data_IF_422158211553
#
_entry.id   IF_422158211553
#
_cell.length_a   1.000
_cell.length_b   1.000
_cell.length_c   1.000
_cell.angle_alpha   90.00
_cell.angle_beta   90.00
_cell.angle_gamma   90.00
#
_symmetry.space_group_name_H-M   'P 1'
#
loop_
_entity.id
_entity.type
_entity.pdbx_description
1 polymer ?
#
# COMPACT_ATOMS: atom_id res chain seq x y z
N UNK A 1 21.84 -21.49 80.95
CA UNK A 1 23.17 -21.80 80.92
C UNK A 1 24.72 -21.89 80.38
N UNK A 2 25.62 -21.64 80.63
CA UNK A 2 26.78 -21.39 80.12
C UNK A 2 27.03 -20.80 78.90
N UNK A 3 27.82 -19.57 78.77
CA UNK A 3 28.97 -19.19 78.23
C UNK A 3 29.66 -19.68 77.51
N UNK A 4 30.37 -18.56 76.73
CA UNK A 4 31.69 -17.59 76.61
C UNK A 4 32.68 -18.71 75.81
N UNK A 5 33.33 -17.96 74.89
CA UNK A 5 34.16 -17.40 75.28
C UNK A 5 34.97 -16.72 73.91
N UNK A 6 35.82 -15.36 74.51
CA UNK A 6 36.55 -14.66 73.43
C UNK A 6 37.75 -15.49 73.10
N UNK A 7 38.29 -15.10 71.87
CA UNK A 7 39.75 -14.34 72.28
C UNK A 7 40.01 -13.71 70.39
N UNK A 8 40.61 -12.68 70.30
CA UNK A 8 41.77 -12.25 69.81
C UNK A 8 42.82 -12.70 69.48
N UNK A 9 43.03 -11.78 68.19
CA UNK A 9 44.29 -11.58 67.90
C UNK A 9 44.45 -11.01 66.06
N UNK A 10 45.19 -10.60 65.67
CA UNK A 10 46.08 -9.14 65.88
C UNK A 10 46.10 -8.89 64.19
N UNK A 11 45.89 -7.45 63.93
CA UNK A 11 46.15 -6.68 63.04
C UNK A 11 47.63 -7.47 61.87
N UNK A 12 47.42 -7.20 60.60
CA UNK A 12 48.32 -7.10 59.74
C UNK A 12 48.32 -6.08 58.85
N UNK A 13 48.72 -5.03 58.47
CA UNK A 13 48.77 -3.84 57.73
C UNK A 13 49.52 -4.43 56.20
N UNK A 14 49.08 -4.91 55.25
CA UNK A 14 49.53 -5.18 54.25
C UNK A 14 49.13 -3.43 53.19
N UNK A 15 49.88 -2.48 53.09
CA UNK A 15 49.48 -1.74 51.72
C UNK A 15 49.85 -2.23 50.61
N UNK A 16 48.84 -2.30 49.96
CA UNK A 16 49.06 -2.53 48.32
C UNK A 16 48.72 -1.40 47.95
N UNK A 17 49.82 -0.63 46.94
CA UNK A 17 49.95 0.42 45.95
C UNK A 17 49.12 -0.31 44.96
N UNK A 18 48.14 -0.56 44.54
CA UNK A 18 47.66 -0.44 43.44
C UNK A 18 47.15 0.37 42.22
N UNK A 19 48.54 0.80 41.43
CA UNK A 19 48.35 1.17 40.24
C UNK A 19 47.20 1.23 39.24
N UNK A 20 46.23 2.46 39.68
CA UNK A 20 44.72 2.45 38.49
C UNK A 20 45.09 3.10 37.03
N UNK A 21 45.53 1.83 36.19
CA UNK A 21 45.58 2.23 35.02
C UNK A 21 44.47 2.47 34.42
N UNK A 22 43.77 3.78 34.24
CA UNK A 22 42.47 4.09 33.35
C UNK A 22 43.12 3.54 32.12
N UNK A 23 42.79 2.58 31.83
CA UNK A 23 42.23 2.22 30.04
C UNK A 23 41.10 3.64 29.20
N UNK A 24 41.29 4.22 28.78
CA UNK A 24 40.45 5.21 28.46
C UNK A 24 40.56 4.49 26.53
N UNK A 25 39.50 3.18 27.12
CA UNK A 25 38.61 2.94 25.87
C UNK A 25 37.97 4.25 25.27
N UNK A 26 38.78 4.39 23.89
CA UNK A 26 38.34 5.20 23.20
C UNK A 26 37.28 4.03 22.06
N UNK A 27 35.95 4.94 22.78
CA UNK A 27 34.48 4.29 22.29
C UNK A 27 35.09 4.58 20.53
N UNK A 28 35.71 3.97 19.43
CA UNK A 28 35.57 4.33 18.20
C UNK A 28 34.27 4.27 18.10
N UNK A 29 33.75 5.58 17.14
CA UNK A 29 32.47 6.48 17.22
C UNK A 29 32.51 5.60 15.46
N UNK A 30 31.53 4.41 15.69
CA UNK A 30 31.06 4.01 14.27
C UNK A 30 30.65 4.89 13.45
N UNK A 31 31.19 5.10 12.53
CA UNK A 31 30.76 6.32 11.41
C UNK A 31 29.61 5.38 10.66
N UNK A 32 28.27 6.76 10.79
CA UNK A 32 26.77 5.91 10.16
C UNK A 32 27.48 5.43 8.80
N UNK A 33 26.56 4.37 8.84
CA UNK A 33 26.51 3.59 7.46
C UNK A 33 26.21 4.52 6.60
N UNK A 34 27.29 4.37 5.69
CA UNK A 34 27.60 5.39 4.26
C UNK A 34 26.10 4.86 3.21
N UNK A 35 25.60 5.45 3.26
CA UNK A 35 24.34 5.04 2.00
C UNK A 35 25.22 5.14 0.85
N UNK A 36 24.61 3.70 0.20
CA UNK A 36 25.48 2.84 -0.96
C UNK A 36 25.65 4.11 -2.08
N UNK A 37 26.82 4.66 -2.71
CA UNK A 37 26.73 5.17 -3.97
C UNK A 37 25.83 4.88 -4.84
N UNK A 38 25.18 5.72 -5.98
CA UNK A 38 24.74 5.68 -6.81
C UNK A 38 24.68 4.66 -8.19
N UNK A 39 24.90 3.43 -8.56
CA UNK A 39 25.31 3.12 -9.48
C UNK A 39 24.74 3.65 -11.30
N UNK A 40 25.12 4.39 -11.89
CA UNK A 40 25.05 4.45 -13.12
C UNK A 40 24.99 3.88 -14.15
N UNK A 41 24.02 3.59 -15.01
CA UNK A 41 23.85 2.89 -16.08
C UNK A 41 22.78 3.43 -17.12
N UNK A 42 23.00 2.83 -18.46
CA UNK A 42 21.96 3.09 -19.37
C UNK A 42 20.75 2.59 -19.19
N UNK A 43 19.72 3.20 -19.67
CA UNK A 43 18.44 2.51 -19.32
C UNK A 43 17.55 3.14 -20.64
N UNK A 44 17.25 1.98 -21.29
CA UNK A 44 15.90 1.81 -22.36
C UNK A 44 15.05 2.62 -22.31
N UNK A 45 14.52 3.63 -22.73
CA UNK A 45 13.21 4.26 -22.61
C UNK A 45 12.84 4.39 -23.86
N UNK A 46 11.68 4.07 -24.08
CA UNK A 46 10.69 4.73 -25.48
C UNK A 46 11.22 5.87 -25.35
N UNK A 47 11.77 6.13 -27.29
CA UNK A 47 11.52 7.52 -28.10
C UNK A 47 9.77 7.89 -28.22
N UNK A 48 9.41 7.27 -28.47
CA UNK A 48 7.77 7.12 -28.05
C UNK A 48 7.23 7.62 -26.69
N UNK A 49 6.14 8.54 -26.57
CA UNK A 49 5.82 7.77 -24.94
C UNK A 49 4.48 6.84 -25.36
N UNK A 50 4.39 6.43 -24.17
CA UNK A 50 3.27 5.00 -24.23
C UNK A 50 1.83 6.05 -24.34
N UNK A 51 1.16 5.16 -25.10
CA UNK A 51 0.08 5.90 -25.15
C UNK A 51 -0.87 5.10 -23.74
N UNK A 52 -1.89 5.70 -23.83
CA UNK A 52 -3.34 5.09 -22.76
C UNK A 52 -3.90 4.66 -23.84
N UNK A 53 -3.79 3.31 -22.77
CA UNK A 53 -5.56 2.72 -23.22
C UNK A 53 -6.67 2.71 -22.61
N UNK A 54 -7.55 2.58 -22.97
CA UNK A 54 -9.04 3.40 -22.28
C UNK A 54 -8.80 1.54 -21.26
N UNK A 55 -8.90 1.48 -20.19
CA UNK A 55 -9.86 2.65 -19.21
C UNK A 55 -8.89 3.75 -19.15
N UNK A 56 -7.90 3.15 -18.91
CA UNK A 56 -6.40 3.92 -18.24
C UNK A 56 -6.19 5.46 -19.09
N UNK A 57 -6.47 6.41 -17.72
CA UNK A 57 -6.28 7.83 -18.22
C UNK A 57 -5.31 8.02 -17.13
N UNK A 58 -4.41 9.55 -18.09
CA UNK A 58 -3.84 10.19 -17.04
C UNK A 58 -4.39 10.54 -15.58
N UNK A 59 -5.38 10.61 -15.60
CA UNK A 59 -6.08 11.73 -14.10
C UNK A 59 -7.77 10.97 -14.56
N UNK A 60 -8.02 10.36 -13.63
CA UNK A 60 -9.41 9.84 -12.83
C UNK A 60 -9.80 11.21 -12.19
N UNK A 61 -10.99 11.92 -11.92
CA UNK A 61 -11.59 12.26 -10.65
C UNK A 61 -12.58 11.82 -10.23
N UNK A 62 -12.65 11.25 -8.60
CA UNK A 62 -13.46 10.39 -8.41
C UNK A 62 -15.12 11.55 -8.32
N UNK A 63 -14.85 12.69 -8.62
CA UNK A 63 -16.44 13.70 -8.62
C UNK A 63 -17.11 13.08 -10.10
N UNK A 64 -15.96 13.39 -10.94
CA UNK A 64 -16.87 13.19 -12.35
C UNK A 64 -17.35 11.30 -12.88
N UNK A 65 -16.75 9.91 -11.71
CA UNK A 65 -16.94 9.17 -11.79
C UNK A 65 -18.23 8.84 -10.84
N UNK A 66 -18.48 9.86 -9.91
CA UNK A 66 -19.63 9.52 -9.03
C UNK A 66 -21.02 10.51 -9.86
N UNK A 67 -20.56 11.54 -10.45
CA UNK A 67 -21.58 12.27 -11.39
C UNK A 67 -22.05 11.50 -12.73
N UNK A 68 -21.36 10.40 -13.37
CA UNK A 68 -21.39 10.08 -13.93
C UNK A 68 -22.90 8.58 -13.60
N UNK A 69 -22.54 7.99 -12.39
CA UNK A 69 -22.99 7.06 -11.95
C UNK A 69 -24.23 7.90 -10.84
N UNK A 70 -24.49 9.51 -11.27
CA UNK A 70 -25.48 9.92 -10.27
C UNK A 70 -26.48 9.03 -10.63
N UNK A 71 -27.59 9.09 -9.08
CA UNK A 71 -28.96 8.16 -9.11
C UNK A 71 -28.93 6.75 -9.03
N UNK A 72 -27.45 6.12 -9.14
CA UNK A 72 -26.96 4.51 -9.32
C UNK A 72 -27.07 4.42 -8.21
N UNK A 73 -27.40 3.11 -7.08
CA UNK A 73 -26.89 2.81 -6.18
C UNK A 73 -25.97 2.06 -6.52
N UNK A 74 -25.97 1.11 -7.28
CA UNK A 74 -24.86 0.01 -7.24
C UNK A 74 -24.76 -0.07 -8.90
N UNK A 75 -23.35 0.54 -8.79
CA UNK A 75 -22.68 0.31 -10.22
C UNK A 75 -21.23 -0.02 -10.19
N UNK A 76 -20.52 -0.17 -11.11
CA UNK A 76 -19.19 -0.25 -10.74
C UNK A 76 -17.91 0.48 -12.01
N UNK A 77 -17.24 0.76 -11.94
CA UNK A 77 -16.49 1.24 -13.12
C UNK A 77 -14.76 1.16 -13.30
N UNK A 78 -14.56 0.85 -14.25
CA UNK A 78 -12.91 0.36 -14.16
C UNK A 78 -12.23 1.28 -14.47
N UNK A 79 -11.09 1.75 -13.84
CA UNK A 79 -10.38 3.01 -13.86
C UNK A 79 -8.99 2.47 -13.88
N UNK A 80 -8.24 1.56 -14.04
CA UNK A 80 -7.18 0.98 -14.54
C UNK A 80 -7.44 -0.65 -14.98
N UNK A 81 -7.10 -0.85 -15.93
CA UNK A 81 -6.74 -2.29 -16.73
C UNK A 81 -5.46 -2.17 -17.44
N UNK A 82 -4.68 -2.97 -17.13
CA UNK A 82 -3.27 -3.25 -17.70
C UNK A 82 -2.98 -4.80 -17.48
N UNK A 83 -1.36 -4.74 -18.19
CA UNK A 83 -1.26 -6.18 -17.91
C UNK A 83 -1.02 -6.93 -16.20
N UNK A 84 -1.04 -6.26 -15.30
CA UNK A 84 -0.50 -6.58 -13.63
C UNK A 84 -2.06 -6.47 -13.09
N UNK A 85 -2.55 -5.21 -13.02
CA UNK A 85 -4.02 -4.85 -12.38
C UNK A 85 -5.03 -4.61 -13.21
N UNK A 86 -6.24 -4.77 -12.33
CA UNK A 86 -7.69 -4.04 -12.50
C UNK A 86 -7.91 -3.73 -11.26
N UNK A 87 -8.02 -2.23 -11.57
CA UNK A 87 -8.28 -1.32 -10.60
C UNK A 87 -9.52 -0.03 -10.92
N UNK A 88 -10.93 -0.74 -9.98
CA UNK A 88 -12.35 -0.07 -10.21
C UNK A 88 -13.03 0.39 -8.93
N UNK A 89 -13.64 1.34 -9.41
CA UNK A 89 -14.86 1.86 -8.35
C UNK A 89 -15.91 0.72 -8.20
N UNK A 90 -16.35 0.18 -7.23
CA UNK A 90 -17.87 -0.30 -6.88
C UNK A 90 -18.92 -0.13 -5.93
N UNK A 91 -19.44 0.61 -6.60
CA UNK A 91 -20.58 0.80 -5.14
C UNK A 91 -21.84 -0.32 -4.96
N UNK A 92 -21.86 -0.61 -3.98
CA UNK A 92 -23.11 -1.61 -3.68
C UNK A 92 -24.20 -0.55 -2.69
N UNK A 93 -25.40 -0.95 -3.35
CA UNK A 93 -26.38 -0.74 -2.37
C UNK A 93 -26.97 -1.06 -1.12
N UNK A 94 -27.71 -0.29 -0.25
CA UNK A 94 -27.82 -1.23 1.19
C UNK A 94 -28.54 -2.21 1.14
N UNK A 95 -27.46 -3.10 2.44
CA UNK A 95 -28.00 -4.91 1.71
C UNK A 95 -27.36 -5.27 1.33
N UNK A 96 -26.98 -4.56 -0.28
CA UNK A 96 -26.25 -5.82 -1.58
C UNK A 96 -25.51 -6.65 -0.80
N UNK A 97 -25.18 -7.94 -0.96
CA UNK A 97 -24.40 -8.82 -0.17
C UNK A 97 -23.64 -9.60 -1.48
N UNK A 98 -22.02 -9.35 -1.44
CA UNK A 98 -21.37 -10.30 -2.69
C UNK A 98 -21.52 -11.81 -2.61
N UNK A 99 -21.27 -12.45 -3.42
CA UNK A 99 -20.41 -13.77 -2.92
C UNK A 99 -19.78 -13.80 -2.17
N UNK A 100 -19.86 -14.93 -1.61
CA UNK A 100 -18.30 -15.37 -0.93
C UNK A 100 -17.43 -16.08 -2.03
N UNK A 101 -16.46 -15.65 -2.25
CA UNK A 101 -15.49 -15.66 -3.28
C UNK A 101 -14.26 -15.66 -2.92
N UNK A 102 -12.97 -16.07 -3.64
CA UNK A 102 -11.65 -15.80 -3.38
C UNK A 102 -10.90 -16.31 -4.73
N UNK A 103 -9.77 -15.36 -4.97
CA UNK A 103 -8.56 -15.77 -6.03
C UNK A 103 -7.43 -16.85 -5.62
N UNK A 104 -7.37 -17.26 -6.92
CA UNK A 104 -6.72 -18.63 -6.91
C UNK A 104 -5.44 -18.01 -6.70
N UNK A 105 -4.33 -16.71 -7.12
CA UNK A 105 -2.97 -17.25 -7.14
C UNK A 105 -2.66 -15.75 -6.49
N UNK A 106 -3.73 -14.21 -6.53
CA UNK A 106 -3.62 -13.06 -6.00
C UNK A 106 -4.23 -12.64 -4.96
N UNK A 107 -3.77 -11.52 -4.53
CA UNK A 107 -4.25 -10.97 -3.55
C UNK A 107 -5.03 -9.61 -3.79
N UNK A 108 -6.23 -9.47 -3.34
CA UNK A 108 -6.86 -8.64 -3.43
C UNK A 108 -7.17 -7.43 -2.54
N UNK A 109 -7.02 -6.32 -2.61
CA UNK A 109 -7.65 -5.10 -1.65
C UNK A 109 -8.50 -4.09 -2.01
N UNK A 110 -8.80 -3.59 -1.30
CA UNK A 110 -9.86 -2.12 -1.41
C UNK A 110 -9.61 -1.06 0.15
N UNK A 111 -9.95 -0.08 -0.68
CA UNK A 111 -9.83 1.44 -0.10
C UNK A 111 -11.44 1.83 0.10
N UNK A 112 -12.45 1.93 1.34
CA UNK A 112 -13.30 2.22 1.17
C UNK A 112 -13.47 3.49 1.39
N UNK A 113 -14.20 4.37 0.40
CA UNK A 113 -14.18 5.70 -0.06
C UNK A 113 -15.02 6.31 0.57
N UNK A 114 -16.54 5.63 0.71
CA UNK A 114 -17.69 5.99 1.84
C UNK A 114 -18.88 4.75 2.11
N UNK A 115 -19.73 5.28 3.00
CA UNK A 115 -20.31 3.99 3.48
C UNK A 115 -20.00 3.20 4.47
N UNK A 116 -20.63 2.15 4.51
CA UNK A 116 -19.69 0.84 5.74
C UNK A 116 -20.14 -0.54 5.41
N UNK A 117 -19.77 -1.11 5.41
CA UNK A 117 -19.38 -2.32 4.74
C UNK A 117 -19.11 -3.67 6.12
N UNK A 118 -19.52 -4.75 6.17
CA UNK A 118 -19.09 -5.50 6.73
C UNK A 118 -18.43 -7.01 5.87
N UNK A 119 -17.13 -7.04 6.41
CA UNK A 119 -16.88 -7.60 5.70
C UNK A 119 -16.68 -9.00 6.61
N UNK A 120 -16.43 -10.26 6.07
CA UNK A 120 -16.34 -11.38 6.62
C UNK A 120 -15.36 -11.93 5.35
N UNK A 121 -14.46 -12.80 6.25
CA UNK A 121 -12.95 -13.44 5.86
C UNK A 121 -12.74 -14.55 6.54
N UNK A 122 -12.39 -15.68 6.15
CA UNK A 122 -12.17 -17.15 6.36
C UNK A 122 -11.17 -16.82 7.42
N UNK A 123 -11.38 -17.27 8.66
CA UNK A 123 -10.40 -17.26 9.76
C UNK A 123 -9.92 -16.08 10.15
N UNK A 124 -10.80 -15.13 10.14
CA UNK A 124 -11.13 -13.91 10.65
C UNK A 124 -12.48 -13.77 10.98
N UNK A 125 -12.14 -12.91 12.62
CA UNK A 125 -14.07 -12.54 13.01
C UNK A 125 -14.00 -11.46 12.02
N UNK A 126 -15.03 -11.19 11.76
CA UNK A 126 -16.01 -10.21 10.65
C UNK A 126 -16.02 -9.00 11.77
N UNK A 127 -16.06 -8.02 10.61
CA UNK A 127 -15.66 -6.37 10.90
C UNK A 127 -16.53 -5.38 10.05
N UNK A 128 -16.60 -4.16 10.43
CA UNK A 128 -17.24 -3.09 10.35
C UNK A 128 -15.87 -2.43 9.45
N UNK A 129 -15.80 -2.13 8.03
CA UNK A 129 -15.14 -0.89 7.32
C UNK A 129 -15.73 0.02 7.01
N UNK A 130 -15.24 1.25 7.11
CA UNK A 130 -16.26 2.60 7.01
C UNK A 130 -14.79 3.59 5.99
N UNK A 131 -15.25 4.48 5.92
CA UNK A 131 -14.24 5.42 5.20
C UNK A 131 -12.79 5.53 5.62
N UNK A 132 -11.82 5.43 4.90
CA UNK A 132 -10.46 5.20 5.01
C UNK A 132 -9.98 3.87 5.63
N UNK A 133 -10.98 2.88 5.82
CA UNK A 133 -10.27 1.29 6.00
C UNK A 133 -9.80 0.89 4.50
N UNK A 134 -8.83 0.50 5.03
CA UNK A 134 -8.12 -0.18 4.13
C UNK A 134 -8.42 -1.99 3.96
N UNK A 135 -8.54 -2.58 3.38
CA UNK A 135 -8.97 -3.96 3.75
C UNK A 135 -8.07 -4.80 1.88
N UNK A 136 -7.62 -6.34 2.96
CA UNK A 136 -6.49 -7.19 2.00
C UNK A 136 -6.79 -8.10 2.31
N UNK A 137 -6.95 -9.38 1.14
CA UNK A 137 -7.62 -10.75 1.12
C UNK A 137 -6.23 -11.69 0.48
N UNK A 138 -5.83 -12.37 1.11
CA UNK A 138 -4.65 -13.69 0.86
C UNK A 138 -5.72 -14.28 -0.34
N UNK A 139 -4.73 -14.45 -1.07
CA UNK A 139 -4.91 -16.08 -2.28
C UNK A 139 -5.26 -17.12 -1.76
N UNK A 140 -6.47 -17.66 -2.31
CA UNK A 140 -7.06 -18.96 -1.60
C UNK A 140 -8.15 -18.62 -0.26
N UNK A 141 -8.50 -17.68 0.02
CA UNK A 141 -8.75 -17.43 1.32
C UNK A 141 -10.02 -16.48 0.84
N UNK A 142 -11.15 -17.49 1.36
CA UNK A 142 -12.66 -16.40 0.87
C UNK A 142 -13.20 -15.82 1.69
N UNK A 143 -14.15 -14.70 1.12
CA UNK A 143 -14.71 -13.44 1.77
C UNK A 143 -16.06 -13.16 1.24
N UNK A 144 -16.51 -12.23 1.85
CA UNK A 144 -17.75 -11.52 0.86
C UNK A 144 -17.89 -10.18 1.98
N UNK A 145 -18.30 -9.45 1.08
CA UNK A 145 -18.31 -8.17 1.95
C UNK A 145 -20.49 -7.73 1.76
N UNK A 146 -20.69 -7.06 2.61
CA UNK A 146 -22.13 -6.62 2.53
C UNK A 146 -22.15 -5.11 3.02
N UNK A 147 -22.91 -4.36 2.11
CA UNK A 147 -23.83 -3.14 2.38
C UNK A 147 -24.20 -2.55 3.81
N UNK A 148 -23.35 -1.90 4.36
CA UNK A 148 -24.96 -1.67 6.17
C UNK A 148 -25.23 -0.49 6.25
N UNK A 149 -26.05 -0.13 6.80
CA UNK A 149 -27.10 0.77 6.96
C UNK A 149 -28.20 1.79 5.62
N UNK A 150 -28.51 2.73 5.85
CA UNK A 150 -29.32 3.19 4.38
C UNK A 150 -28.62 3.61 3.65
N UNK A 151 -27.26 4.19 3.39
CA UNK A 151 -26.47 4.68 2.52
C UNK A 151 -25.58 3.41 1.47
N UNK A 152 -25.81 3.72 0.37
CA UNK A 152 -24.25 2.95 -0.57
C UNK A 152 -22.67 3.33 -0.17
N UNK A 153 -22.46 1.58 -0.08
CA UNK A 153 -21.38 1.68 0.65
C UNK A 153 -19.83 1.77 -1.19
N UNK A 154 -19.02 2.59 -1.23
CA UNK A 154 -18.29 2.82 -2.11
C UNK A 154 -16.85 2.24 -2.27
N UNK A 155 -16.17 1.56 -3.03
CA UNK A 155 -14.56 0.79 -2.63
C UNK A 155 -13.51 1.28 -3.83
N UNK A 156 -12.78 1.82 -3.63
CA UNK A 156 -11.60 1.73 -5.07
C UNK A 156 -11.12 -0.13 -4.30
N UNK A 157 -11.68 -1.04 -5.66
CA UNK A 157 -10.35 -1.71 -5.72
C UNK A 157 -9.82 -2.74 -6.34
N UNK A 158 -8.47 -3.27 -5.82
CA UNK A 158 -7.40 -3.49 -6.74
C UNK A 158 -7.19 -5.00 -6.70
N UNK A 159 -7.15 -5.86 -8.04
CA UNK A 159 -6.61 -7.20 -7.88
C UNK A 159 -5.69 -7.00 -9.12
N UNK A 160 -4.94 -8.67 -9.58
CA UNK A 160 -4.31 -8.93 -10.58
C UNK A 160 -5.35 -9.18 -11.41
N UNK A 161 -4.28 -8.44 -12.97
CA UNK A 161 -4.94 -8.69 -14.15
C UNK A 161 -5.69 -10.07 -14.47
N UNK A 162 -5.31 -10.90 -13.85
CA UNK A 162 -5.57 -12.55 -14.39
C UNK A 162 -6.31 -12.71 -13.92
N UNK A 163 -7.02 -12.28 -12.06
CA UNK A 163 -7.61 -12.68 -10.84
C UNK A 163 -8.87 -12.96 -11.49
N UNK A 164 -9.40 -14.17 -11.58
CA UNK A 164 -10.42 -14.58 -11.99
C UNK A 164 -10.83 -15.17 -10.39
N UNK A 165 -12.05 -14.95 -10.60
CA UNK A 165 -12.88 -15.76 -8.73
C UNK A 165 -13.15 -17.00 -8.89
N UNK A 166 -13.22 -17.22 -7.80
CA UNK A 166 -13.51 -18.48 -7.54
C UNK A 166 -14.48 -18.76 -6.43
N UNK A 167 -15.09 -19.40 -6.21
CA UNK A 167 -15.97 -20.02 -5.09
C UNK A 167 -16.32 -21.22 -4.22
N UNK A 168 -16.01 -21.42 -3.09
CA UNK A 168 -16.33 -22.13 -1.98
C UNK A 168 -17.27 -23.30 -2.80
N UNK A 169 -17.33 -24.42 -2.60
CA UNK A 169 -17.97 -25.45 -3.00
C UNK A 169 -19.86 -25.17 -2.83
N UNK A 170 -20.14 -24.63 -1.49
CA UNK A 170 -21.29 -24.09 -1.12
C UNK A 170 -21.82 -23.17 -1.49
N UNK A 171 -21.26 -22.69 -2.25
CA UNK A 171 -21.67 -21.32 -2.97
C UNK A 171 -22.06 -21.44 -4.18
N UNK A 172 -23.06 -20.65 -4.55
CA UNK A 172 -23.63 -20.26 -6.22
C UNK A 172 -22.53 -19.44 -7.16
N UNK A 173 -21.90 -19.91 -7.74
CA UNK A 173 -20.78 -18.99 -8.56
C UNK A 173 -21.67 -17.98 -9.42
N UNK A 174 -21.32 -16.82 -9.36
CA UNK A 174 -21.91 -15.66 -10.51
C UNK A 174 -21.57 -16.36 -11.92
N UNK A 175 -22.56 -16.61 -13.13
CA UNK A 175 -21.96 -17.12 -14.21
C UNK A 175 -20.92 -15.88 -14.68
N UNK A 176 -20.39 -16.68 -15.70
CA UNK A 176 -19.40 -15.54 -16.35
C UNK A 176 -19.50 -16.43 -17.78
N UNK A 177 -19.72 -15.01 -19.16
CA UNK A 177 -19.93 -15.23 -20.27
C UNK A 177 -18.58 -16.14 -20.71
N UNK A 178 -18.94 -17.18 -21.42
CA UNK A 178 -17.91 -18.57 -21.92
C UNK A 178 -17.58 -18.75 -21.24
N UNK A 179 -17.37 -18.98 -19.76
CA UNK A 179 -16.89 -20.42 -19.39
C UNK A 179 -17.91 -20.84 -18.26
N UNK A 180 -17.62 -22.18 -17.91
CA UNK A 180 -18.21 -23.27 -16.94
C UNK A 180 -17.47 -23.67 -15.71
N UNK A 181 -17.95 -23.50 -15.05
CA UNK A 181 -17.42 -23.89 -14.07
C UNK A 181 -17.17 -25.10 -13.11
N UNK A 182 -16.17 -25.81 -13.18
CA UNK A 182 -15.53 -27.27 -12.65
C UNK A 182 -15.42 -27.38 -10.96
N UNK A 183 -15.41 -28.36 -10.53
CA UNK A 183 -15.16 -29.01 -9.42
C UNK A 183 -13.70 -29.13 -9.71
N UNK A 184 -13.02 -28.21 -8.61
CA UNK A 184 -11.28 -28.60 -8.41
C UNK A 184 -10.74 -28.76 -6.85
N UNK A 185 -9.63 -29.04 -7.20
CA UNK A 185 -8.88 -29.17 -5.99
C UNK A 185 -7.67 -28.60 -5.82
N UNK A 186 -7.44 -27.80 -4.50
CA UNK A 186 -6.13 -26.95 -4.43
C UNK A 186 -5.98 -27.31 -2.74
N UNK A 187 -4.52 -27.03 -2.76
CA UNK A 187 -3.60 -26.79 -1.54
C UNK A 187 -3.22 -25.43 -1.09
N UNK A 188 -3.27 -25.13 -0.02
CA UNK A 188 -2.36 -23.87 0.71
C UNK A 188 -3.25 -23.00 0.58
N UNK A 189 -2.97 -21.56 1.13
CA UNK A 189 -3.61 -20.50 1.03
C UNK A 189 -2.54 -19.29 1.85
N UNK A 190 -2.96 -18.13 1.15
CA UNK A 190 -1.65 -16.65 1.44
C UNK A 190 -2.35 -17.27 2.95
N UNK A 191 -1.21 -15.82 3.42
CA UNK A 191 -1.51 -15.50 4.76
C UNK A 191 -1.34 -13.52 5.41
N UNK A 192 -1.74 -13.86 6.16
CA UNK A 192 -1.12 -12.55 6.94
C UNK A 192 -0.01 -12.22 7.83
N UNK A 193 0.68 -11.26 7.67
CA UNK A 193 1.99 -11.02 8.03
C UNK A 193 2.12 -9.80 9.19
N UNK A 194 3.27 -8.98 8.99
CA UNK A 194 3.45 -7.95 10.21
C UNK A 194 2.82 -6.97 8.70
N UNK A 195 3.14 -6.83 7.76
CA UNK A 195 2.88 -6.15 6.90
C UNK A 195 1.57 -6.15 6.23
N UNK A 196 1.08 -7.61 6.05
CA UNK A 196 0.01 -7.67 5.59
C UNK A 196 -1.21 -7.95 6.06
N UNK A 197 -1.44 -6.74 7.10
CA UNK A 197 -2.55 -7.19 7.64
C UNK A 197 -4.45 -6.79 7.29
N UNK A 198 -5.20 -7.91 7.82
CA UNK A 198 -6.24 -7.99 7.14
C UNK A 198 -6.82 -6.90 6.91
N UNK A 199 -6.74 -5.40 7.99
CA UNK A 199 -6.81 -4.21 7.43
C UNK A 199 -6.04 -3.24 7.98
N UNK A 200 -5.96 -2.08 7.59
CA UNK A 200 -5.89 -1.17 8.41
C UNK A 200 -7.12 0.13 8.36
N UNK A 201 -7.10 1.18 9.22
CA UNK A 201 -8.39 1.89 9.55
C UNK A 201 -6.74 3.56 9.34
N UNK A 202 -6.79 3.84 7.85
CA UNK A 202 -5.68 4.88 7.38
C UNK A 202 -6.72 6.20 8.15
N UNK A 203 -7.17 6.58 8.97
CA UNK A 203 -7.30 7.60 9.89
C UNK A 203 -7.41 7.54 10.54
N UNK A 204 -7.86 6.72 11.73
CA UNK A 204 -6.95 5.97 12.78
C UNK A 204 -5.78 6.33 12.99
N UNK A 205 -5.29 4.88 12.61
CA UNK A 205 -3.55 4.30 12.77
C UNK A 205 -2.66 5.47 11.93
N UNK A 206 -3.09 5.99 10.67
CA UNK A 206 -2.06 6.85 10.23
C UNK A 206 -2.33 8.39 10.31
N UNK A 207 -3.47 9.29 9.84
CA UNK A 207 -3.53 10.52 9.81
C UNK A 207 -3.47 10.38 11.56
N UNK A 208 -4.68 10.15 12.32
CA UNK A 208 -4.68 10.71 14.13
C UNK A 208 -3.41 10.24 14.71
N UNK A 209 -2.78 9.52 14.08
CA UNK A 209 -1.59 8.72 14.45
C UNK A 209 -0.39 9.62 14.10
N UNK A 210 -0.59 10.97 13.44
CA UNK A 210 0.47 11.46 12.57
C UNK A 210 1.93 11.00 12.32
N UNK A 211 1.34 9.14 11.48
CA UNK A 211 2.25 7.99 10.76
C UNK A 211 2.94 8.68 9.68
N UNK A 212 4.06 8.04 9.12
CA UNK A 212 4.71 8.48 8.21
C UNK A 212 4.04 7.47 6.98
N UNK A 213 2.78 6.85 7.42
CA UNK A 213 2.73 5.62 6.49
C UNK A 213 4.00 4.57 5.93
N UNK A 214 3.66 3.91 5.23
CA UNK A 214 4.02 2.99 4.53
C UNK A 214 3.37 1.65 3.67
N UNK A 215 3.85 0.24 3.32
CA UNK A 215 3.04 -0.37 2.66
C UNK A 215 2.14 -1.21 3.37
N UNK A 216 1.07 -0.98 2.51
CA UNK A 216 -0.03 -1.70 3.21
C UNK A 216 -0.16 -3.15 2.56
N UNK A 217 0.34 -3.26 1.26
CA UNK A 217 0.41 -4.81 0.76
C UNK A 217 1.58 -4.88 -0.17
N UNK A 218 2.48 -5.60 0.34
CA UNK A 218 3.57 -6.07 -0.22
C UNK A 218 3.78 -7.82 -0.06
N UNK A 219 3.75 -8.39 -1.78
CA UNK A 219 3.87 -9.49 -1.77
C UNK A 219 4.90 -9.46 -3.12
N UNK A 220 4.85 -10.70 -3.97
CA UNK A 220 5.91 -11.09 -5.65
C UNK A 220 5.05 -9.95 -6.61
N UNK A 221 3.86 -9.47 -6.59
CA UNK A 221 2.73 -9.79 -7.25
C UNK A 221 1.98 -8.34 -7.19
N UNK A 222 2.44 -7.48 -6.05
CA UNK A 222 1.79 -6.22 -5.41
C UNK A 222 2.53 -5.39 -4.30
N UNK A 223 2.88 -4.61 -4.94
CA UNK A 223 3.15 -3.35 -4.05
C UNK A 223 2.26 -2.26 -3.60
N UNK A 224 1.35 -1.94 -2.63
CA UNK A 224 1.05 -1.11 -2.81
C UNK A 224 1.66 -0.12 -0.93
N UNK A 225 2.41 1.28 -1.40
CA UNK A 225 2.68 1.74 -0.57
C UNK A 225 2.03 3.36 -0.08
N UNK A 226 2.01 3.06 0.78
CA UNK A 226 1.27 4.61 1.62
C UNK A 226 2.76 5.80 1.77
N UNK A 227 2.36 6.91 1.08
CA UNK A 227 3.60 7.61 1.00
C UNK A 227 3.05 9.24 1.37
N UNK A 228 3.30 9.68 2.81
CA UNK A 228 2.37 10.60 3.49
C UNK A 228 3.78 11.67 3.76
N UNK A 229 3.31 12.79 3.83
CA UNK A 229 4.19 14.24 3.75
C UNK A 229 3.96 15.47 3.92
N UNK A 230 4.09 16.64 4.29
CA UNK A 230 3.46 17.69 3.99
C UNK A 230 3.70 18.08 2.84
N UNK A 231 2.75 19.15 2.50
CA UNK A 231 2.47 19.89 1.21
C UNK A 231 3.78 20.89 1.28
N UNK A 232 4.19 20.87 -0.20
CA UNK A 232 5.04 22.06 -0.16
C UNK A 232 4.55 22.85 -1.55
N UNK A 233 5.03 24.36 -1.67
CA UNK A 233 4.74 24.96 -2.31
C UNK A 233 5.71 24.64 -3.59
N UNK A 234 6.36 23.91 -4.03
CA UNK A 234 7.41 23.52 -5.12
C UNK A 234 8.07 21.67 -4.67
N UNK A 235 8.09 20.92 -5.58
CA UNK A 235 8.45 19.78 -4.95
C UNK A 235 10.34 20.15 -4.41
N UNK A 236 10.50 19.39 -3.79
CA UNK A 236 12.21 19.74 -3.51
C UNK A 236 13.38 18.85 -4.44
N UNK A 237 14.08 19.88 -4.62
CA UNK A 237 15.22 19.31 -5.74
C UNK A 237 15.62 18.13 -5.41
N UNK A 238 15.93 17.23 -5.05
CA UNK A 238 15.90 15.91 -4.78
C UNK A 238 14.66 15.32 -5.25
N UNK A 239 13.48 15.41 -5.48
CA UNK A 239 12.64 15.30 -6.07
C UNK A 239 12.66 14.66 -7.60
N UNK A 240 13.67 14.31 -8.31
CA UNK A 240 14.17 14.33 -10.09
C UNK A 240 12.96 14.16 -10.45
N UNK A 241 11.51 12.67 -9.91
CA UNK A 241 10.95 12.01 -10.74
C UNK A 241 11.17 10.68 -11.49
N UNK A 242 10.79 9.71 -11.81
CA UNK A 242 11.26 8.74 -12.54
C UNK A 242 10.56 8.11 -13.67
N UNK A 243 11.08 7.13 -14.11
CA UNK A 243 10.34 6.28 -15.42
C UNK A 243 10.45 4.52 -14.79
N UNK A 244 8.84 3.68 -15.65
CA UNK A 244 9.65 2.21 -14.88
C UNK A 244 9.46 1.66 -16.58
N UNK A 245 10.63 0.88 -16.77
CA UNK A 245 10.85 0.06 -18.00
C UNK A 245 9.76 -0.89 -18.12
N UNK A 246 9.62 -1.76 -16.92
CA UNK A 246 8.81 -2.95 -16.98
C UNK A 246 7.56 -3.67 -16.87
N UNK A 247 6.91 -2.01 -16.08
CA UNK A 247 5.39 -1.94 -15.75
C UNK A 247 4.70 -0.42 -15.64
N UNK A 248 3.78 -0.46 -15.38
CA UNK A 248 3.39 0.82 -15.22
C UNK A 248 2.81 1.09 -13.63
N UNK A 249 2.88 2.11 -13.10
CA UNK A 249 2.38 2.79 -11.71
C UNK A 249 1.27 3.98 -11.45
N UNK A 250 0.26 3.30 -10.60
CA UNK A 250 -0.92 3.84 -10.43
C UNK A 250 -1.13 4.14 -8.82
N UNK A 251 -1.55 5.52 -8.98
CA UNK A 251 -2.03 5.79 -7.55
C UNK A 251 -3.10 6.24 -7.31
N UNK A 252 -3.38 6.16 -5.98
CA UNK A 252 -4.96 6.34 -5.08
C UNK A 252 -4.55 7.50 -4.52
N UNK A 253 -5.28 8.72 -4.47
CA UNK A 253 -4.92 9.97 -3.22
C UNK A 253 -5.90 9.62 -1.78
N UNK A 254 -5.57 9.41 -0.86
CA UNK A 254 -5.92 9.13 0.50
C UNK A 254 -5.91 10.42 1.05
N UNK A 255 -5.53 11.49 1.08
CA UNK A 255 -5.39 12.82 2.07
C UNK A 255 -4.47 14.07 1.15
N UNK A 256 -5.24 14.95 1.43
CA UNK A 256 -4.50 16.40 1.22
C UNK A 256 -4.94 16.46 -0.33
N UNK A 257 -3.87 17.28 -0.92
CA UNK A 257 -3.12 17.47 -2.47
C UNK A 257 -1.95 17.11 -2.74
N UNK A 258 -2.55 16.19 -4.02
CA UNK A 258 -0.77 15.33 -4.67
C UNK A 258 -0.70 16.48 -5.94
N UNK A 259 0.56 17.25 -6.45
CA UNK A 259 0.78 17.46 -7.50
C UNK A 259 1.54 16.65 -8.79
N UNK A 260 1.01 16.19 -9.81
CA UNK A 260 1.96 15.50 -10.73
C UNK A 260 2.38 16.36 -12.00
N UNK A 261 3.47 15.97 -12.37
CA UNK A 261 3.92 16.19 -13.27
C UNK A 261 4.07 14.79 -14.49
N UNK A 262 3.30 14.23 -15.55
CA UNK A 262 3.76 13.72 -16.01
C UNK A 262 4.33 13.60 -17.66
N UNK A 263 4.79 13.24 -18.47
CA UNK A 263 5.75 13.38 -19.76
C UNK A 263 4.31 13.37 -20.66
N UNK A 264 4.15 14.39 -21.17
CA UNK A 264 3.72 14.48 -22.46
C UNK A 264 1.63 14.97 -22.18
N UNK A 265 1.99 15.49 -20.42
CA UNK A 265 0.58 16.06 -19.79
C UNK A 265 0.94 17.19 -19.15
N UNK A 266 -0.43 18.15 -19.31
CA UNK A 266 0.30 19.32 -18.71
C UNK A 266 -0.21 18.82 -17.04
N UNK A 267 0.26 19.94 -15.97
CA UNK A 267 0.77 19.76 -14.66
C UNK A 267 -0.80 19.73 -13.86
N UNK A 268 -0.88 18.80 -12.95
CA UNK A 268 -2.42 18.77 -12.51
C UNK A 268 -2.41 18.64 -11.31
N UNK A 269 -2.83 18.74 -9.96
CA UNK A 269 -3.28 18.57 -8.88
C UNK A 269 -4.56 17.36 -8.48
N UNK A 270 -4.45 16.11 -8.05
CA UNK A 270 -5.00 15.21 -7.96
C UNK A 270 -5.57 15.21 -5.91
N UNK A 271 -6.97 14.84 -5.81
CA UNK A 271 -7.60 15.18 -4.86
C UNK A 271 -7.90 13.63 -3.72
N UNK A 272 -8.43 13.64 -2.82
CA UNK A 272 -8.81 12.32 -1.99
C UNK A 272 -9.78 11.31 -2.96
N UNK A 273 -9.21 10.63 -3.29
CA UNK A 273 -10.03 9.99 -4.10
C UNK A 273 -10.12 9.81 -5.80
N UNK A 274 -9.29 10.59 -5.51
CA UNK A 274 -8.41 10.48 -7.63
C UNK A 274 -7.26 9.54 -7.33
N UNK A 275 -7.55 9.38 -8.90
CA UNK A 275 -6.49 7.99 -9.19
C UNK A 275 -5.66 8.49 -10.54
N UNK A 276 -4.42 8.40 -10.44
CA UNK A 276 -3.45 9.00 -11.43
C UNK A 276 -2.69 7.51 -12.34
N UNK A 277 -2.50 7.71 -13.06
CA UNK A 277 -2.10 6.55 -14.03
C UNK A 277 -0.69 7.01 -14.56
N UNK A 278 0.23 6.05 -14.78
CA UNK A 278 1.60 6.59 -15.36
C UNK A 278 2.06 4.91 -16.41
N UNK A 279 1.56 4.94 -17.65
CA UNK A 279 1.87 3.90 -18.21
C UNK A 279 3.83 3.77 -18.28
N UNK A 280 3.65 2.55 -18.27
CA UNK A 280 4.90 1.66 -19.05
C UNK A 280 5.98 2.83 -19.77
N UNK A 281 7.25 3.24 -19.17
CA UNK A 281 7.94 3.50 -20.06
C UNK A 281 8.00 5.56 -19.72
N UNK A 282 6.67 5.84 -19.30
CA UNK A 282 6.48 7.11 -19.27
C UNK A 282 6.96 7.93 -17.77
N UNK A 283 8.37 9.00 -18.00
CA UNK A 283 8.77 9.66 -17.03
C UNK A 283 7.38 10.36 -15.99
N UNK A 284 7.54 10.28 -14.28
CA UNK A 284 6.64 10.52 -14.16
C UNK A 284 7.06 11.69 -12.50
N UNK A 285 6.40 13.09 -11.82
CA UNK A 285 6.84 12.96 -10.85
C UNK A 285 5.24 13.36 -9.92
N UNK A 286 5.38 12.67 -8.54
CA UNK A 286 4.84 13.00 -7.97
C UNK A 286 5.29 14.23 -6.62
N UNK A 287 4.76 14.87 -6.19
CA UNK A 287 5.21 15.90 -5.40
C UNK A 287 3.66 16.29 -3.82
N UNK A 288 4.00 16.48 -3.11
CA UNK A 288 2.92 16.75 -1.43
C UNK A 288 2.98 18.23 -1.94
N UNK A 289 1.32 18.54 -2.54
CA UNK A 289 0.98 19.75 -2.97
C UNK A 289 0.37 20.72 -1.41
N UNK A 290 -0.39 21.89 -1.71
CA UNK A 290 -0.92 22.56 -0.84
C UNK A 290 -0.63 22.58 0.28
N UNK A 291 -1.11 23.15 1.58
CA UNK A 291 -0.68 24.04 2.47
C UNK A 291 -0.62 22.91 3.70
N UNK A 292 -1.17 21.61 3.41
CA UNK A 292 -1.33 20.33 4.83
C UNK A 292 -0.46 19.08 4.46
N UNK A 293 -0.83 18.17 5.27
CA UNK A 293 -0.71 16.77 4.83
C UNK A 293 -1.11 15.75 3.67
N UNK A 294 -0.53 15.57 2.97
CA UNK A 294 -1.18 14.85 2.21
C UNK A 294 -0.28 13.54 1.67
N UNK A 295 -1.29 12.17 1.13
CA UNK A 295 -1.25 10.99 1.10
C UNK A 295 -1.22 10.27 0.23
N UNK A 296 -0.58 9.27 -1.00
CA UNK A 296 -0.66 8.78 -1.99
C UNK A 296 -0.46 7.24 -1.50
N UNK A 297 -1.32 6.48 -2.12
CA UNK A 297 -1.24 4.99 -1.93
C UNK A 297 -0.89 5.13 -3.51
N UNK A 298 0.50 4.33 -3.44
CA UNK A 298 1.21 3.96 -4.59
C UNK A 298 0.88 2.63 -4.77
N UNK A 299 0.91 2.31 -6.32
CA UNK A 299 0.11 0.72 -6.60
C UNK A 299 1.10 0.13 -7.74
N UNK A 300 2.11 -0.82 -7.45
CA UNK A 300 2.71 -1.23 -8.38
C UNK A 300 3.04 -2.62 -8.43
N UNK A 301 4.00 -3.72 -9.29
CA UNK A 301 3.68 -4.96 -9.27
C UNK A 301 4.69 -5.91 -8.93
N UNK A 302 5.61 -4.89 -7.99
CA UNK A 302 6.37 -5.45 -7.59
C UNK A 302 7.41 -4.56 -6.19
N UNK A 303 7.81 -4.99 -4.98
CA UNK A 303 8.09 -4.24 -3.84
C UNK A 303 9.66 -3.62 -4.67
N UNK A 304 10.31 -4.45 -5.01
CA UNK A 304 11.60 -3.77 -5.81
C UNK A 304 11.80 -3.58 -7.11
N UNK A 305 10.69 -3.20 -7.55
CA UNK A 305 10.86 -2.48 -9.29
C UNK A 305 11.70 -1.18 -8.99
N UNK A 306 12.89 -1.41 -10.15
CA UNK A 306 13.54 -0.63 -10.65
C UNK A 306 12.78 0.81 -10.48
N UNK A 307 13.34 2.24 -10.15
CA UNK A 307 12.83 3.15 -10.31
C UNK A 307 13.93 3.96 -11.29
N UNK A 308 14.19 4.54 -12.77
CA UNK A 308 15.36 5.11 -13.46
C UNK A 308 14.94 6.33 -13.18
N UNK A 309 15.49 6.75 -12.16
CA UNK A 309 16.06 8.36 -11.66
C UNK A 309 17.23 9.44 -13.04
N UNK A 310 16.39 10.28 -13.51
CA UNK A 310 17.88 10.65 -13.89
C UNK A 310 19.23 10.94 -13.59
N UNK A 311 20.39 10.88 -14.08
CA UNK A 311 21.50 10.69 -13.39
C UNK A 311 21.87 12.17 -13.55
N UNK A 312 22.77 13.02 -13.05
CA UNK A 312 23.04 13.99 -12.95
C UNK A 312 23.81 14.33 -14.25
N UNK A 313 24.01 15.27 -15.22
CA UNK A 313 25.17 15.65 -16.49
C UNK A 313 25.79 15.86 -16.02
N UNK A 314 27.21 15.43 -16.13
CA UNK A 314 28.71 15.67 -15.81
C UNK A 314 28.84 17.20 -16.40
#
# INVERSE_FOLDING_TARGET
MRKSDRSRLQQLWFALAGTLICASGALAQQSPPQRPQPIVAWSAKPVETTAWTAPNKPHWKLADVLTKHSGQRSWQEDIVSDRDFIARYISMAPGEKSKRQFFADDRVFWIVQSGRMRVSIDGQQPFVATQGFMVQVPYRVAYSIETEGSEPSLRFEVRGAQAVPLYPIDETPVPMDGKKYMKVTYTGHGAYDEVNKPYLDFIKDVVNANGRGGPFVKDDKTFANMIRGPGQPAPPASNLGHFHIGYSEFWLVLEGKIDYLIEGVPFFTAEPGDVVYAPQGRWHRASFGGNGMATRLAINPRPDGMHNFQAPED
#
